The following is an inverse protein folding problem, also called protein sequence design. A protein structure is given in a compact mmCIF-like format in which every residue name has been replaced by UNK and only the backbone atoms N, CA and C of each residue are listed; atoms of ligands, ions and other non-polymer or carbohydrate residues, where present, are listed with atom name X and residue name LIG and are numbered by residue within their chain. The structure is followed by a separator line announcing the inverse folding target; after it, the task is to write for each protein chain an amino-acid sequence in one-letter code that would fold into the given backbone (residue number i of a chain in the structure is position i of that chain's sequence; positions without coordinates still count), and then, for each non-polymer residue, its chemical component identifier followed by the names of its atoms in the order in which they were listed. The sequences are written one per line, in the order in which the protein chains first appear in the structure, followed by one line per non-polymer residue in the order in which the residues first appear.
data_IF_902941780912
#
_entry.id   IF_902941780912
#
_cell.length_a   1.000
_cell.length_b   1.000
_cell.length_c   1.000
_cell.angle_alpha   90.00
_cell.angle_beta   90.00
_cell.angle_gamma   90.00
#
_symmetry.space_group_name_H-M   'P 1'
#
loop_
_entity.id
_entity.type
_entity.pdbx_description
1 polymer ?
#
# COMPACT_ATOMS: atom_id res chain seq x y z
N UNK A 1 0.82 2.30 3.36
CA UNK A 1 0.73 0.48 3.31
C UNK A 1 -0.61 -0.09 3.21
N UNK A 2 -0.86 -0.80 1.83
CA UNK A 2 -2.45 -1.31 2.14
C UNK A 2 -1.62 -2.62 2.02
N UNK A 3 -3.20 -4.04 2.17
CA UNK A 3 -3.10 -5.31 1.90
C UNK A 3 -4.68 -5.45 1.63
N UNK A 4 -4.79 -6.76 0.74
CA UNK A 4 -5.88 -7.17 0.09
C UNK A 4 -6.09 -8.27 0.41
N UNK A 5 -7.06 -9.16 0.44
CA UNK A 5 -7.46 -10.90 0.44
C UNK A 5 -8.77 -10.58 -0.64
N UNK A 6 -8.90 -11.78 -1.25
CA UNK A 6 -9.59 -12.26 -1.79
C UNK A 6 -10.84 -13.22 -1.01
N UNK A 7 -12.05 -12.68 -1.05
CA UNK A 7 -12.93 -13.36 -0.36
C UNK A 7 -13.86 -14.65 -1.26
N UNK A 8 -14.27 -15.52 -1.02
CA UNK A 8 -15.04 -17.15 -1.39
C UNK A 8 -15.32 -16.22 -2.96
N UNK A 9 -15.99 -15.66 -3.64
CA UNK A 9 -16.34 -15.21 -4.81
C UNK A 9 -15.08 -14.33 -5.95
N UNK A 10 -14.04 -14.52 -5.41
CA UNK A 10 -12.53 -14.34 -5.80
C UNK A 10 -12.33 -12.80 -5.67
N UNK A 11 -13.34 -11.89 -5.03
CA UNK A 11 -12.91 -10.02 -4.86
C UNK A 11 -11.89 -9.80 -3.90
N UNK A 12 -11.56 -9.08 -4.30
CA UNK A 12 -10.36 -7.97 -3.39
C UNK A 12 -10.97 -7.24 -2.26
N UNK A 13 -10.88 -7.29 -1.35
CA UNK A 13 -11.05 -6.90 -0.05
C UNK A 13 -10.19 -6.28 1.03
N UNK A 14 -9.95 -5.24 1.23
CA UNK A 14 -8.98 -4.45 2.43
C UNK A 14 -8.76 -5.71 3.39
N UNK A 15 -7.71 -6.58 3.39
CA UNK A 15 -7.34 -6.96 4.56
C UNK A 15 -7.83 -6.02 5.80
N UNK A 16 -6.81 -5.11 6.16
CA UNK A 16 -7.28 -4.10 7.06
C UNK A 16 -7.27 -2.61 6.66
N UNK A 17 -7.05 -1.52 7.38
CA UNK A 17 -7.50 -0.19 6.95
C UNK A 17 -5.63 0.16 6.94
N UNK A 18 -5.82 0.85 5.76
CA UNK A 18 -4.36 1.37 4.98
C UNK A 18 -3.90 1.99 6.30
N UNK A 19 -1.99 1.58 6.43
CA UNK A 19 -1.46 2.54 7.22
C UNK A 19 -0.66 3.43 7.10
N UNK A 20 0.08 4.27 8.01
CA UNK A 20 0.64 5.46 7.68
C UNK A 20 2.00 4.80 8.05
N UNK A 21 3.06 5.05 7.39
CA UNK A 21 4.32 5.10 8.42
C UNK A 21 4.95 6.12 7.92
N UNK A 22 6.21 6.91 8.80
CA UNK A 22 6.87 7.94 8.87
C UNK A 22 8.21 8.12 8.31
N UNK A 23 8.34 6.26 7.85
CA UNK A 23 10.14 6.14 6.99
C UNK A 23 9.44 5.24 5.68
N UNK A 24 10.17 5.56 4.48
CA UNK A 24 9.46 4.91 3.59
C UNK A 24 9.97 3.71 3.56
N UNK A 25 11.13 3.10 4.16
CA UNK A 25 12.28 2.15 3.83
C UNK A 25 11.11 1.34 5.10
N UNK A 26 10.33 1.99 6.34
CA UNK A 26 9.98 1.19 7.43
C UNK A 26 8.68 0.20 6.54
N UNK A 27 8.28 1.31 5.50
CA UNK A 27 6.96 0.59 4.78
C UNK A 27 7.01 -0.51 4.20
N UNK A 28 8.44 -0.32 3.14
CA UNK A 28 8.82 -1.06 2.47
C UNK A 28 8.80 -2.73 2.89
N UNK A 29 9.37 -2.46 4.21
CA UNK A 29 9.87 -3.87 4.92
C UNK A 29 8.76 -4.84 5.67
N UNK A 30 7.93 -3.37 5.88
CA UNK A 30 6.58 -3.96 6.70
C UNK A 30 5.82 -4.91 5.47
N UNK A 31 5.19 -4.11 4.38
CA UNK A 31 4.76 -4.68 3.34
C UNK A 31 5.62 -6.17 2.70
N UNK A 32 6.84 -5.95 2.31
CA UNK A 32 7.74 -7.28 2.22
C UNK A 32 7.20 -8.44 3.15
N UNK A 33 7.58 -8.28 4.58
CA UNK A 33 7.13 -8.86 5.83
C UNK A 33 5.82 -9.76 5.66
N UNK A 34 4.33 -9.18 4.95
CA UNK A 34 3.31 -9.80 5.23
C UNK A 34 3.16 -9.85 3.95
N UNK A 35 3.67 -9.83 2.59
CA UNK A 35 3.24 -10.35 1.31
C UNK A 35 3.21 -11.24 0.87
N UNK A 36 3.40 -12.63 1.85
CA UNK A 36 2.73 -14.16 1.68
C UNK A 36 2.00 -14.10 2.47
N UNK A 37 1.36 -13.15 3.38
CA UNK A 37 -0.22 -13.73 3.96
C UNK A 37 -1.23 -13.08 3.41
N UNK A 38 -1.30 -12.36 2.53
CA UNK A 38 -2.37 -11.78 1.58
C UNK A 38 -2.24 -11.83 0.33
N UNK A 39 -3.44 -11.43 -0.43
CA UNK A 39 -3.23 -11.81 -1.92
C UNK A 39 -2.95 -10.76 -2.31
N UNK A 40 -2.69 -9.80 -2.03
CA UNK A 40 -2.00 -8.53 -2.23
C UNK A 40 -1.63 -7.22 -1.42
N UNK A 41 -0.21 -7.48 -1.68
CA UNK A 41 0.18 -6.25 -0.46
C UNK A 41 0.97 -4.54 -1.60
N UNK A 42 0.65 -3.95 -1.30
CA UNK A 42 1.35 -2.17 -1.70
C UNK A 42 1.71 -1.34 -0.97
N UNK A 43 3.16 -0.74 -0.65
CA UNK A 43 3.30 0.06 -0.09
C UNK A 43 3.90 1.36 -1.21
N UNK A 44 3.16 2.83 -0.55
CA UNK A 44 3.75 3.73 -1.41
C UNK A 44 3.70 5.21 -0.67
N UNK A 45 4.88 6.14 -0.80
CA UNK A 45 4.51 7.73 -0.24
C UNK A 45 4.28 8.57 -1.09
N UNK A 46 4.06 9.47 -0.73
CA UNK A 46 3.65 10.58 -1.03
C UNK A 46 4.36 11.73 -1.06
N UNK A 47 4.91 12.60 -1.56
CA UNK A 47 5.79 13.79 -1.53
C UNK A 47 4.67 14.92 -1.05
N UNK A 48 4.72 15.63 -0.29
CA UNK A 48 3.71 16.73 0.48
C UNK A 48 5.26 17.90 0.93
N UNK A 49 4.58 18.96 0.17
CA UNK A 49 5.24 20.43 0.13
C UNK A 49 4.12 21.65 1.11
N UNK A 50 4.33 20.87 2.46
CA UNK A 50 3.33 22.20 3.28
C UNK A 50 3.49 23.50 3.27
N UNK A 51 4.24 23.48 2.89
CA UNK A 51 4.58 25.48 2.60
C UNK A 51 3.43 26.22 1.92
N UNK A 52 3.76 25.39 0.10
CA UNK A 52 2.68 25.61 -0.64
C UNK A 52 1.61 24.84 -1.18
N UNK A 53 1.59 23.78 0.05
CA UNK A 53 -0.17 23.04 -0.04
C UNK A 53 -0.24 21.96 -1.03
N UNK A 54 0.84 21.29 -1.38
CA UNK A 54 1.00 21.04 -2.62
C UNK A 54 1.32 19.32 -2.40
N UNK A 55 1.02 18.25 -2.87
CA UNK A 55 1.13 17.09 -2.96
C UNK A 55 1.46 16.49 -4.35
N UNK A 56 2.59 15.89 -3.91
CA UNK A 56 3.08 15.27 -5.39
C UNK A 56 2.64 14.07 -5.62
N UNK A 57 2.86 13.45 -6.85
CA UNK A 57 2.22 11.90 -7.11
C UNK A 57 2.43 10.84 -6.17
N UNK A 58 1.51 9.87 -6.21
CA UNK A 58 1.48 8.43 -4.85
C UNK A 58 3.23 7.86 -5.59
N UNK A 59 4.30 7.17 -5.07
CA UNK A 59 5.59 6.96 -5.41
C UNK A 59 5.26 4.88 -4.80
N UNK A 60 5.22 4.44 -5.91
CA UNK A 60 5.02 2.81 -5.34
C UNK A 60 6.61 2.67 -4.90
N UNK A 61 6.84 2.07 -3.66
CA UNK A 61 7.75 1.62 -3.00
C UNK A 61 7.76 0.23 -2.96
N UNK A 62 6.73 -0.41 -3.05
CA UNK A 62 6.58 -2.09 -3.24
C UNK A 62 5.65 -2.38 -3.46
N UNK A 63 5.09 -3.31 -4.16
CA UNK A 63 3.95 -4.05 -4.70
C UNK A 63 4.18 -5.59 -4.94
N UNK A 64 3.20 -6.59 -4.63
CA UNK A 64 3.36 -7.90 -4.41
C UNK A 64 1.73 -8.34 -4.86
N UNK A 65 1.35 -9.79 -5.43
CA UNK A 65 -0.02 -10.39 -5.71
C UNK A 65 -0.97 -9.34 -6.56
N UNK A 66 -1.82 -9.78 -6.46
CA UNK A 66 -3.25 -9.32 -6.92
C UNK A 66 -3.75 -7.70 -6.48
N UNK A 67 -3.54 -7.10 -7.11
CA UNK A 67 -4.02 -5.06 -6.22
C UNK A 67 -5.27 -4.87 -7.17
N UNK A 68 -6.04 -4.17 -6.28
CA UNK A 68 -7.21 -3.60 -7.68
C UNK A 68 -6.82 -3.01 -8.16
N UNK A 69 -7.28 -2.28 -9.40
CA UNK A 69 -6.85 -1.04 -10.08
C UNK A 69 -7.48 0.41 -9.07
N UNK A 70 -6.20 0.84 -9.45
CA UNK A 70 -6.00 2.39 -8.58
C UNK A 70 -5.97 3.40 -9.70
N UNK A 71 -6.42 4.05 -9.72
CA UNK A 71 -7.30 5.11 -11.12
C UNK A 71 -6.92 6.43 -10.18
#
# INVERSE_FOLDING_TARGET
MAAFDEDDEGNLIPAFDPREFNDAARAKREAQSIASKHAGVVAWQRTADPSIGEYGPPEVLFQNGRLPEME
#
